data_IF_600983743396
#
_entry.id   IF_600983743396
#
_cell.length_a   1.000
_cell.length_b   1.000
_cell.length_c   1.000
_cell.angle_alpha   90.00
_cell.angle_beta   90.00
_cell.angle_gamma   90.00
#
_symmetry.space_group_name_H-M   'P 1'
#
loop_
_entity.id
_entity.type
_entity.pdbx_description
1 polymer ?
#
# COMPACT_ATOMS: atom_id res chain seq x y z
N UNK A 1 5.13 88.66 -28.66
CA UNK A 1 5.55 87.32 -29.02
C UNK A 1 5.59 86.46 -27.66
N UNK A 2 5.05 85.44 -27.11
CA UNK A 2 5.16 84.00 -26.27
C UNK A 2 3.91 83.99 -25.44
N UNK A 3 3.72 82.82 -26.04
CA UNK A 3 2.31 82.78 -25.34
C UNK A 3 2.35 81.65 -24.02
N UNK A 4 1.87 81.57 -23.40
CA UNK A 4 2.03 81.02 -21.98
C UNK A 4 0.32 80.36 -21.69
N UNK A 5 0.21 78.92 -21.82
CA UNK A 5 -0.49 77.96 -21.58
C UNK A 5 -0.52 77.54 -20.16
N UNK A 6 -1.54 78.51 -19.57
CA UNK A 6 -2.10 77.40 -18.23
C UNK A 6 -2.55 76.22 -17.99
N UNK A 7 -2.26 75.40 -17.74
CA UNK A 7 -2.92 74.22 -17.41
C UNK A 7 -3.21 74.02 -15.96
N UNK A 8 -5.18 73.98 -16.09
CA UNK A 8 -5.77 73.81 -14.86
C UNK A 8 -6.26 72.01 -14.61
N UNK A 9 -5.42 71.54 -13.44
CA UNK A 9 -5.14 70.24 -12.96
C UNK A 9 -6.74 70.37 -12.15
N UNK A 10 -7.44 69.24 -13.11
CA UNK A 10 -8.70 68.92 -12.49
C UNK A 10 -8.35 68.09 -11.32
N UNK A 11 -8.64 67.52 -10.19
CA UNK A 11 -8.67 66.86 -8.90
C UNK A 11 -10.28 66.00 -9.06
N UNK A 12 -10.08 65.03 -9.55
CA UNK A 12 -10.90 63.82 -9.38
C UNK A 12 -10.42 62.68 -8.62
N UNK A 13 -11.71 62.94 -6.92
CA UNK A 13 -11.94 62.15 -5.84
C UNK A 13 -11.98 60.53 -6.37
N UNK A 14 -11.38 59.84 -6.70
CA UNK A 14 -11.17 58.40 -6.19
C UNK A 14 -11.20 57.45 -5.42
N UNK A 15 -12.84 57.37 -4.86
CA UNK A 15 -13.19 56.70 -4.01
C UNK A 15 -13.16 55.55 -4.00
N UNK A 16 -12.07 55.04 -3.30
CA UNK A 16 -11.67 53.26 -2.96
C UNK A 16 -12.48 52.26 -2.28
N UNK A 17 -13.36 51.86 -3.37
CA UNK A 17 -13.91 50.15 -2.75
C UNK A 17 -13.01 49.38 -2.83
N UNK A 18 -12.90 49.18 -1.12
CA UNK A 18 -12.11 47.82 -0.67
C UNK A 18 -13.12 46.93 -1.38
N UNK A 19 -12.37 46.06 -2.27
CA UNK A 19 -13.09 44.87 -2.81
C UNK A 19 -12.76 43.61 -1.38
N UNK A 20 -13.11 43.43 -0.52
CA UNK A 20 -13.07 42.24 0.07
C UNK A 20 -12.89 41.02 -0.72
N UNK A 21 -11.68 40.76 -0.66
CA UNK A 21 -12.08 39.05 -1.29
C UNK A 21 -12.38 38.19 -0.46
N UNK A 22 -13.63 37.68 -0.63
CA UNK A 22 -13.70 36.58 0.07
C UNK A 22 -12.80 35.43 -0.45
N UNK A 23 -11.85 34.67 -0.28
CA UNK A 23 -11.05 33.67 -0.35
C UNK A 23 -12.11 32.72 -0.28
N UNK A 24 -12.77 32.08 -1.29
CA UNK A 24 -13.64 30.80 -1.29
C UNK A 24 -13.08 29.94 -1.18
N UNK A 25 -13.18 29.30 0.03
CA UNK A 25 -12.36 27.85 0.30
C UNK A 25 -12.93 26.68 -0.67
N UNK A 26 -12.37 26.91 -2.07
CA UNK A 26 -12.47 25.62 -2.83
C UNK A 26 -11.80 24.16 -2.64
N UNK A 27 -13.10 23.58 -1.64
CA UNK A 27 -13.13 22.43 -1.40
C UNK A 27 -12.37 21.46 -2.56
N UNK A 28 -10.92 21.40 -2.06
CA UNK A 28 -10.17 20.18 -3.12
C UNK A 28 -11.24 19.09 -2.95
N UNK A 29 -11.94 18.43 -4.09
CA UNK A 29 -12.51 17.51 -4.22
C UNK A 29 -11.56 16.30 -3.97
N UNK A 30 -11.74 15.27 -2.95
CA UNK A 30 -10.81 14.04 -2.34
C UNK A 30 -10.21 13.37 -3.72
N UNK A 31 -8.87 13.12 -2.95
CA UNK A 31 -7.71 12.90 -4.15
C UNK A 31 -8.11 11.56 -4.40
N UNK A 32 -9.42 11.32 -3.68
CA UNK A 32 -9.44 9.63 -3.88
C UNK A 32 -10.18 9.10 -5.73
N UNK A 33 -10.35 10.56 -6.27
CA UNK A 33 -10.97 10.46 -7.58
C UNK A 33 -9.88 10.10 -8.81
N UNK A 34 -8.58 10.28 -8.17
CA UNK A 34 -7.63 10.19 -9.51
C UNK A 34 -6.55 8.88 -9.70
N UNK A 35 -6.70 7.97 -8.82
CA UNK A 35 -6.46 6.56 -9.12
C UNK A 35 -7.08 5.32 -8.54
N UNK A 36 -7.55 4.87 -9.94
CA UNK A 36 -8.86 3.94 -9.99
C UNK A 36 -8.22 2.74 -9.56
N UNK A 37 -7.52 2.34 -7.98
CA UNK A 37 -7.19 1.32 -7.80
C UNK A 37 -8.49 1.46 -6.86
N UNK A 38 -8.82 -0.58 -6.23
CA UNK A 38 -9.82 -0.66 -5.17
C UNK A 38 -9.57 0.16 -3.93
N UNK A 39 -10.12 0.40 -3.50
CA UNK A 39 -9.81 1.03 -1.40
C UNK A 39 -10.19 -0.09 -0.68
N UNK A 40 -9.42 -0.08 0.29
CA UNK A 40 -10.10 -0.63 1.89
C UNK A 40 -10.83 0.56 2.96
N UNK A 41 -11.64 1.04 3.09
CA UNK A 41 -12.68 1.75 3.97
C UNK A 41 -11.92 1.71 5.21
N UNK A 42 -11.19 2.28 5.80
CA UNK A 42 -10.97 1.86 6.99
C UNK A 42 -11.44 3.22 8.26
N UNK A 43 -12.47 2.31 9.14
CA UNK A 43 -13.71 3.23 10.16
C UNK A 43 -12.37 4.12 10.77
N UNK A 44 -12.61 5.58 11.01
CA UNK A 44 -11.64 6.08 11.78
C UNK A 44 -11.69 5.87 13.46
N UNK A 45 -13.19 5.75 13.55
CA UNK A 45 -13.37 5.16 15.42
C UNK A 45 -12.64 3.75 15.88
N UNK A 46 -12.64 2.83 14.70
CA UNK A 46 -12.20 1.89 15.19
C UNK A 46 -10.67 1.34 14.89
N UNK A 47 -10.46 1.69 13.64
CA UNK A 47 -9.18 1.45 12.87
C UNK A 47 -9.71 0.07 11.81
N UNK A 48 -11.05 -0.79 12.07
CA UNK A 48 -11.28 -1.87 11.40
C UNK A 48 -12.02 -1.23 10.14
N UNK A 49 -11.96 -2.63 8.95
CA UNK A 49 -12.00 -2.18 8.03
C UNK A 49 -13.51 -2.71 7.42
N UNK A 50 -14.10 -2.19 6.75
CA UNK A 50 -15.47 -2.18 6.16
C UNK A 50 -15.20 -3.64 5.17
N UNK A 51 -16.19 -4.80 5.73
CA UNK A 51 -16.05 -5.87 4.88
C UNK A 51 -17.14 -6.86 4.60
N UNK A 52 -17.41 -7.50 3.77
CA UNK A 52 -18.35 -8.35 3.39
C UNK A 52 -17.97 -9.65 4.21
N UNK A 53 -18.48 -9.83 5.38
CA UNK A 53 -18.51 -11.09 6.46
C UNK A 53 -18.32 -12.59 5.65
N UNK A 54 -17.14 -13.31 6.32
CA UNK A 54 -16.70 -14.44 5.79
C UNK A 54 -16.50 -14.61 4.50
N UNK A 55 -16.02 -13.82 3.79
CA UNK A 55 -16.17 -13.43 2.28
C UNK A 55 -17.56 -13.24 1.51
N UNK A 56 -18.53 -13.33 2.05
CA UNK A 56 -19.55 -14.15 1.08
C UNK A 56 -19.93 -13.02 -0.20
N UNK A 57 -20.44 -13.96 -1.07
CA UNK A 57 -21.06 -13.31 -2.19
C UNK A 57 -22.33 -12.98 -2.64
N UNK A 58 -23.05 -13.44 -1.92
CA UNK A 58 -24.19 -13.59 -2.12
C UNK A 58 -25.18 -12.30 -2.05
N UNK A 59 -26.82 -12.12 -2.29
CA UNK A 59 -27.39 -10.68 -2.23
C UNK A 59 -27.51 -10.54 -0.60
N UNK A 60 -27.74 -9.08 -0.60
CA UNK A 60 -28.61 -8.50 0.36
C UNK A 60 -27.61 -8.98 2.03
N UNK A 61 -26.30 -9.43 1.81
CA UNK A 61 -25.06 -9.77 2.97
C UNK A 61 -25.21 -8.27 3.86
N UNK A 62 -24.85 -8.22 4.91
CA UNK A 62 -24.94 -6.87 5.43
C UNK A 62 -23.55 -6.49 5.43
N UNK A 63 -23.10 -5.81 5.38
CA UNK A 63 -21.75 -5.14 5.71
C UNK A 63 -21.20 -5.20 6.88
N UNK A 64 -20.09 -5.48 7.22
CA UNK A 64 -19.80 -5.57 9.08
C UNK A 64 -18.11 -4.69 8.86
N UNK A 65 -17.57 -4.34 10.11
CA UNK A 65 -15.96 -4.13 10.27
C UNK A 65 -15.52 -5.30 10.65
N UNK A 66 -13.96 -5.68 10.46
CA UNK A 66 -13.81 -6.45 10.40
C UNK A 66 -11.68 -5.74 10.95
N UNK A 67 -11.51 -6.83 11.13
CA UNK A 67 -9.65 -6.53 11.45
C UNK A 67 -8.97 -6.07 9.55
N UNK A 68 -8.49 -5.60 9.56
CA UNK A 68 -7.65 -5.23 7.97
C UNK A 68 -6.74 -6.04 8.02
N UNK A 69 -7.19 -6.91 7.11
CA UNK A 69 -6.54 -8.14 6.46
C UNK A 69 -6.26 -7.98 4.94
N UNK A 70 -6.32 -7.05 4.27
CA UNK A 70 -5.85 -6.54 2.91
C UNK A 70 -6.58 -7.68 2.15
N UNK A 71 -7.50 -8.65 2.60
CA UNK A 71 -8.75 -9.59 1.86
C UNK A 71 -9.40 -8.70 0.60
N UNK A 72 -9.48 -9.72 0.24
CA UNK A 72 -10.51 -9.02 -1.10
C UNK A 72 -11.99 -8.78 -0.95
N UNK A 73 -12.32 -9.27 0.16
CA UNK A 73 -13.65 -8.80 0.88
C UNK A 73 -13.51 -7.26 1.82
N UNK A 74 -12.78 -7.30 1.57
CA UNK A 74 -12.55 -6.01 2.45
C UNK A 74 -11.95 -4.62 1.28
N UNK A 75 -11.80 -5.08 -0.19
CA UNK A 75 -11.46 -4.14 -1.48
C UNK A 75 -12.59 -3.19 -1.42
N UNK A 76 -12.86 -2.56 -2.23
CA UNK A 76 -14.12 -2.04 -2.99
C UNK A 76 -13.52 -0.72 -3.75
N UNK A 77 -13.97 -0.91 -5.35
CA UNK A 77 -13.67 -0.26 -6.56
C UNK A 77 -14.43 1.28 -6.76
N UNK A 78 -14.14 1.88 -6.74
CA UNK A 78 -14.82 3.56 -7.10
C UNK A 78 -15.20 3.47 -8.39
N UNK A 79 -16.39 3.04 -8.79
CA UNK A 79 -16.53 4.05 -10.33
C UNK A 79 -17.13 5.06 -10.21
N UNK A 80 -16.87 6.52 -11.12
CA UNK A 80 -17.40 7.40 -10.73
C UNK A 80 -19.03 7.10 -11.61
N UNK A 81 -19.60 7.94 -11.49
CA UNK A 81 -21.09 8.08 -12.06
C UNK A 81 -21.91 9.58 -11.68
N UNK A 82 -21.68 10.26 -12.90
CA UNK A 82 -22.06 11.29 -12.52
C UNK A 82 -21.71 12.43 -11.36
N UNK A 83 -20.54 12.05 -11.11
CA UNK A 83 -20.07 13.50 -9.65
C UNK A 83 -19.71 12.25 -8.99
N UNK A 84 -20.51 11.56 -8.12
CA UNK A 84 -20.72 10.80 -7.19
C UNK A 84 -19.88 9.04 -8.11
N UNK A 85 -19.82 7.75 -7.08
CA UNK A 85 -19.50 7.13 -6.92
C UNK A 85 -20.54 5.77 -7.16
N UNK A 86 -20.15 4.67 -7.70
CA UNK A 86 -20.33 3.25 -7.19
C UNK A 86 -19.16 2.73 -6.42
N UNK A 87 -19.74 1.87 -5.38
CA UNK A 87 -18.52 1.04 -4.93
C UNK A 87 -18.89 0.12 -4.72
N UNK A 88 -17.97 -1.19 -6.04
CA UNK A 88 -18.29 -2.44 -5.88
C UNK A 88 -16.99 -3.39 -5.07
N UNK A 89 -17.41 -4.45 -4.80
CA UNK A 89 -16.56 -5.37 -3.88
C UNK A 89 -15.64 -6.01 -4.80
N UNK A 90 -14.57 -6.10 -4.69
CA UNK A 90 -13.10 -6.77 -5.69
C UNK A 90 -13.02 -8.07 -5.86
N UNK A 91 -14.19 -8.94 -4.51
CA UNK A 91 -14.14 -10.54 -4.40
C UNK A 91 -15.51 -10.78 -5.30
N UNK A 92 -16.62 -9.94 -4.82
CA UNK A 92 -17.95 -10.53 -5.01
C UNK A 92 -18.59 -9.53 -6.76
N UNK A 93 -17.79 -8.38 -6.90
CA UNK A 93 -18.27 -7.67 -8.16
C UNK A 93 -19.63 -6.94 -7.43
N UNK A 94 -20.84 -7.48 -6.32
CA UNK A 94 -21.40 -6.16 -6.15
C UNK A 94 -21.49 -5.07 -5.23
N UNK A 95 -22.21 -4.02 -5.91
CA UNK A 95 -22.30 -3.13 -5.67
C UNK A 95 -22.52 -2.86 -3.94
N UNK A 96 -22.14 -1.74 -2.78
CA UNK A 96 -22.65 -0.89 -1.84
C UNK A 96 -24.21 -0.58 -2.09
N UNK A 97 -24.98 -0.83 -1.29
CA UNK A 97 -26.67 -0.48 -1.24
C UNK A 97 -27.09 -0.25 -0.16
N UNK A 98 -28.42 0.07 -0.11
CA UNK A 98 -28.84 0.57 1.17
C UNK A 98 -30.73 -0.25 0.76
N UNK A 99 -30.62 -1.77 1.91
CA UNK A 99 -31.49 -2.62 2.46
C UNK A 99 -32.83 -1.40 2.16
N UNK A 100 -33.27 -2.02 1.18
CA UNK A 100 -34.93 -1.88 0.78
C UNK A 100 -34.59 -0.36 -0.05
N UNK A 101 -33.74 -0.01 -0.69
CA UNK A 101 -33.63 1.30 -1.09
C UNK A 101 -33.97 2.17 0.42
N UNK A 102 -34.10 2.13 1.36
CA UNK A 102 -34.74 3.29 2.55
C UNK A 102 -34.06 4.20 2.92
N UNK A 103 -34.85 5.33 3.14
CA UNK A 103 -34.50 6.58 3.32
C UNK A 103 -34.16 6.72 4.85
N UNK A 104 -34.69 5.90 5.65
CA UNK A 104 -34.72 5.76 7.40
C UNK A 104 -33.21 5.34 7.84
N UNK A 105 -32.85 6.16 8.79
CA UNK A 105 -31.55 6.00 9.67
C UNK A 105 -31.50 4.34 10.18
N UNK A 106 -30.42 3.79 10.61
CA UNK A 106 -30.14 2.57 10.76
C UNK A 106 -30.71 1.22 9.67
N UNK A 107 -31.23 1.79 8.97
CA UNK A 107 -31.05 0.57 7.72
C UNK A 107 -29.57 0.12 7.18
N UNK A 108 -29.98 -1.23 7.17
CA UNK A 108 -28.32 -2.14 6.98
C UNK A 108 -27.85 -1.44 5.42
N UNK A 109 -26.53 -1.53 5.34
CA UNK A 109 -25.98 -1.65 4.34
C UNK A 109 -25.61 -2.66 3.54
N UNK A 110 -25.96 -2.94 2.74
CA UNK A 110 -25.42 -4.80 2.00
C UNK A 110 -24.64 -4.42 0.80
N UNK A 111 -23.98 -5.47 0.11
CA UNK A 111 -23.31 -5.88 -1.07
C UNK A 111 -24.43 -6.41 -1.69
N UNK A 112 -25.02 -5.90 -2.91
CA UNK A 112 -26.35 -6.26 -3.71
C UNK A 112 -25.71 -6.15 -5.20
N UNK A 113 -26.73 -6.79 -6.10
CA UNK A 113 -26.57 -6.64 -7.56
C UNK A 113 -26.36 -5.28 -8.00
N UNK A 114 -25.14 -5.08 -8.86
CA UNK A 114 -25.27 -3.58 -9.42
C UNK A 114 -26.50 -3.06 -10.27
N UNK A 115 -26.76 -1.98 -9.94
CA UNK A 115 -28.50 -1.65 -10.30
C UNK A 115 -27.72 0.00 -10.77
N UNK A 116 -28.60 0.61 -11.60
CA UNK A 116 -28.66 2.08 -11.80
C UNK A 116 -29.75 2.82 -10.59
N UNK A 117 -28.90 3.58 -9.82
CA UNK A 117 -29.86 4.10 -9.00
C UNK A 117 -29.80 4.35 -7.96
N UNK A 118 -30.33 5.56 -6.98
CA UNK A 118 -29.21 6.84 -6.07
C UNK A 118 -29.00 6.25 -4.75
N UNK A 119 -29.74 4.80 -4.59
CA UNK A 119 -29.67 4.11 -3.54
C UNK A 119 -27.79 3.25 -3.53
N UNK A 120 -27.66 3.08 -4.31
CA UNK A 120 -25.79 2.28 -4.64
C UNK A 120 -25.08 3.60 -4.87
N UNK A 121 -25.59 4.82 -5.21
CA UNK A 121 -24.16 5.63 -5.48
C UNK A 121 -24.12 6.60 -4.15
N UNK A 122 -22.97 6.68 -4.02
CA UNK A 122 -21.67 7.46 -2.50
C UNK A 122 -21.33 8.79 -3.21
N UNK A 123 -21.76 10.08 -2.38
CA UNK A 123 -21.05 10.95 -2.81
C UNK A 123 -19.92 10.96 -1.64
N UNK A 124 -18.48 11.03 -2.19
CA UNK A 124 -17.37 11.14 -1.19
C UNK A 124 -16.62 12.67 -0.72
N UNK A 125 -17.52 13.13 0.65
CA UNK A 125 -17.12 13.92 1.05
C UNK A 125 -15.99 14.48 2.33
N UNK A 126 -14.91 15.23 2.06
CA UNK A 126 -13.85 15.32 3.68
C UNK A 126 -14.54 15.96 4.16
N UNK A 127 -13.64 14.99 5.29
CA UNK A 127 -14.11 15.60 6.90
C UNK A 127 -12.69 15.71 7.37
N UNK A 128 -12.73 15.91 8.78
CA UNK A 128 -11.76 16.11 9.94
C UNK A 128 -10.71 15.09 10.00
N UNK A 129 -9.30 15.53 9.67
CA UNK A 129 -8.08 14.54 10.27
C UNK A 129 -8.14 14.04 8.68
N UNK A 130 -8.21 14.36 7.37
CA UNK A 130 -8.00 13.89 5.95
C UNK A 130 -9.08 12.24 5.94
N UNK A 131 -10.39 12.57 6.72
CA UNK A 131 -11.12 11.42 6.64
C UNK A 131 -11.91 11.48 5.54
N UNK A 132 -12.90 10.63 5.01
CA UNK A 132 -13.96 11.17 4.35
C UNK A 132 -15.35 10.67 4.96
N UNK A 133 -16.65 10.94 4.77
CA UNK A 133 -17.83 10.62 4.73
C UNK A 133 -18.58 10.25 3.81
N UNK A 134 -19.34 9.15 3.43
CA UNK A 134 -19.93 8.61 2.27
C UNK A 134 -21.46 8.98 2.51
N UNK A 135 -21.39 9.26 1.63
CA UNK A 135 -22.83 9.73 2.10
C UNK A 135 -24.25 9.22 0.55
N UNK A 136 -25.13 8.12 0.76
CA UNK A 136 -25.59 7.86 -0.11
C UNK A 136 -26.59 8.65 -0.61
N UNK A 137 -26.66 8.97 -2.34
CA UNK A 137 -27.33 9.73 -3.06
C UNK A 137 -28.85 9.95 -2.57
N UNK A 138 -29.30 8.71 -2.64
CA UNK A 138 -30.96 8.37 -2.42
C UNK A 138 -31.29 8.84 -0.87
N UNK A 139 -30.56 8.74 0.37
CA UNK A 139 -30.86 8.98 1.63
C UNK A 139 -30.17 9.90 1.92
N UNK A 140 -29.25 10.48 1.54
CA UNK A 140 -28.79 11.77 2.22
C UNK A 140 -28.45 11.12 3.78
N UNK A 141 -27.82 10.38 3.32
CA UNK A 141 -27.28 9.70 4.73
C UNK A 141 -25.78 9.11 5.07
N UNK A 142 -25.24 9.00 5.68
CA UNK A 142 -24.10 8.44 6.10
C UNK A 142 -23.51 7.23 6.05
N UNK A 143 -22.50 6.69 5.47
CA UNK A 143 -22.14 4.87 6.04
C UNK A 143 -21.69 5.31 7.37
N UNK A 144 -22.08 4.45 8.50
CA UNK A 144 -22.05 4.19 9.49
C UNK A 144 -21.82 3.04 10.28
N UNK A 145 -20.71 2.94 11.20
CA UNK A 145 -20.68 1.66 11.77
C UNK A 145 -21.59 1.50 12.94
N UNK A 146 -22.68 0.86 13.11
CA UNK A 146 -23.50 0.74 14.33
C UNK A 146 -23.20 1.28 15.62
N UNK A 147 -23.88 2.35 16.09
CA UNK A 147 -23.52 2.41 17.50
C UNK A 147 -21.81 2.92 17.93
N UNK A 148 -21.37 3.66 16.13
CA UNK A 148 -19.88 3.66 16.97
C UNK A 148 -19.16 2.96 17.16
N UNK A 149 -19.54 1.74 17.23
CA UNK A 149 -18.61 0.14 18.23
C UNK A 149 -17.04 0.15 17.60
N UNK A 150 -16.23 -0.54 18.34
CA UNK A 150 -14.61 -0.47 17.89
C UNK A 150 -15.13 -2.01 18.11
N UNK A 151 -15.36 -3.38 17.84
CA UNK A 151 -15.47 -4.13 17.75
C UNK A 151 -15.65 -4.91 16.44
N UNK A 152 -15.22 -6.09 15.92
CA UNK A 152 -14.90 -6.56 14.79
C UNK A 152 -16.52 -7.43 14.79
N UNK A 153 -17.05 -7.32 13.82
CA UNK A 153 -18.19 -7.70 13.61
C UNK A 153 -19.50 -7.19 13.97
N UNK A 154 -19.06 -5.49 14.30
CA UNK A 154 -19.71 -4.77 14.54
C UNK A 154 -20.63 -4.46 12.68
N UNK A 155 -22.10 -4.23 12.56
CA UNK A 155 -22.68 -3.91 11.46
C UNK A 155 -22.99 -2.72 11.14
N UNK A 156 -22.51 -2.71 9.63
CA UNK A 156 -22.65 -1.49 9.23
C UNK A 156 -23.98 -0.58 8.28
N UNK A 157 -24.51 0.33 8.91
CA UNK A 157 -25.68 0.82 8.06
C UNK A 157 -25.62 2.19 8.08
N UNK A 158 -26.61 2.86 7.41
CA UNK A 158 -27.19 4.37 7.19
C UNK A 158 -27.30 4.84 8.33
N UNK A 159 -26.83 6.01 8.96
CA UNK A 159 -27.36 6.75 9.28
C UNK A 159 -27.14 8.69 9.02
N UNK A 160 -27.89 9.45 10.29
CA UNK A 160 -27.73 11.08 9.56
C UNK A 160 -26.15 11.56 9.73
N UNK A 161 -25.49 11.99 8.92
CA UNK A 161 -24.43 12.77 8.67
C UNK A 161 -24.08 13.76 9.67
N UNK A 162 -22.94 13.35 9.74
CA UNK A 162 -22.16 14.65 11.54
C UNK A 162 -21.07 13.70 12.03
N UNK A 163 -19.69 14.49 12.12
CA UNK A 163 -18.92 14.43 12.62
C UNK A 163 -17.98 13.19 13.50
N UNK A 164 -19.22 12.47 13.65
CA UNK A 164 -18.52 10.76 14.88
C UNK A 164 -17.87 10.25 14.36
N UNK A 165 -16.64 9.83 14.81
CA UNK A 165 -15.71 8.89 14.61
C UNK A 165 -16.69 7.83 13.27
N UNK A 166 -17.48 6.97 13.86
CA UNK A 166 -18.10 5.87 13.22
C UNK A 166 -18.64 6.19 11.64
N UNK A 167 -18.47 7.60 11.58
CA UNK A 167 -18.97 7.81 10.09
C UNK A 167 -17.74 8.07 9.24
N UNK A 168 -16.78 8.12 9.68
CA UNK A 168 -15.66 9.17 9.04
C UNK A 168 -14.73 7.60 8.40
N UNK A 169 -14.35 7.91 7.28
CA UNK A 169 -13.73 6.44 6.93
C UNK A 169 -12.33 6.89 6.42
N UNK A 170 -11.06 6.29 6.20
CA UNK A 170 -9.90 6.70 5.71
C UNK A 170 -10.14 6.03 4.38
N UNK A 171 -10.29 6.30 3.16
CA UNK A 171 -9.69 5.69 2.00
C UNK A 171 -8.34 5.14 1.64
N UNK A 172 -8.16 3.99 2.23
CA UNK A 172 -6.24 3.27 2.00
C UNK A 172 -6.55 2.64 0.44
N UNK A 173 -5.26 2.40 0.00
CA UNK A 173 -5.23 2.11 -1.33
C UNK A 173 -5.46 0.39 -1.11
N UNK A 174 -5.98 -0.61 -1.52
CA UNK A 174 -6.39 -1.95 -1.13
C UNK A 174 -5.04 -2.70 -1.49
N UNK A 175 -4.62 -3.17 -0.49
CA UNK A 175 -3.18 -3.44 -0.50
C UNK A 175 -2.20 -2.72 0.04
N UNK A 176 -2.43 -1.21 0.63
CA UNK A 176 -1.89 -0.52 1.09
C UNK A 176 -1.18 -1.35 2.84
N UNK A 177 0.67 -0.75 3.22
CA UNK A 177 0.94 -1.53 4.33
C UNK A 177 -0.51 -0.84 5.39
N UNK A 178 -0.57 -2.16 6.31
CA UNK A 178 -1.03 -2.73 7.44
C UNK A 178 -0.57 -1.47 8.50
N UNK A 179 -1.28 -0.38 9.07
CA UNK A 179 -0.73 0.37 10.02
C UNK A 179 -0.28 -0.45 11.32
N UNK A 180 -0.58 -1.60 11.59
CA UNK A 180 -0.21 -2.30 12.53
C UNK A 180 0.14 -4.16 11.94
N UNK A 181 1.72 -4.37 13.20
CA UNK A 181 2.03 -5.55 13.18
C UNK A 181 0.84 -6.62 12.95
N UNK A 182 0.73 -7.86 12.65
CA UNK A 182 -0.43 -8.47 12.72
C UNK A 182 0.16 -9.31 13.71
N UNK A 183 -0.94 -9.79 14.44
CA UNK A 183 -0.60 -11.49 15.31
C UNK A 183 -1.12 -12.35 14.95
N UNK A 184 -0.31 -13.15 15.38
CA UNK A 184 -0.09 -14.88 15.01
C UNK A 184 -0.98 -15.58 15.46
N UNK A 185 -1.71 -15.89 14.73
CA UNK A 185 -2.91 -16.68 14.53
C UNK A 185 -2.30 -18.45 14.94
N UNK A 186 -1.24 -18.58 15.89
CA UNK A 186 -0.71 -19.56 16.31
C UNK A 186 0.72 -19.83 15.56
N UNK A 187 1.43 -20.98 16.34
CA UNK A 187 3.34 -20.99 15.97
C UNK A 187 3.75 -22.28 15.44
N UNK A 188 4.81 -22.43 14.41
CA UNK A 188 4.91 -23.77 13.31
C UNK A 188 6.16 -23.48 13.54
N UNK A 189 7.33 -24.41 14.51
CA UNK A 189 8.56 -24.79 14.43
C UNK A 189 9.01 -25.58 12.92
N UNK A 190 10.06 -24.59 11.99
CA UNK A 190 10.64 -25.19 10.64
C UNK A 190 11.33 -26.06 10.77
N UNK A 191 11.82 -27.25 10.93
CA UNK A 191 13.28 -28.11 11.07
C UNK A 191 13.76 -28.15 9.77
N UNK A 192 13.21 -28.28 9.07
CA UNK A 192 13.97 -28.02 6.85
C UNK A 192 12.78 -27.79 6.20
N UNK A 193 13.84 -26.95 5.14
CA UNK A 193 13.31 -25.94 4.01
C UNK A 193 11.82 -26.89 3.64
N UNK A 194 10.53 -26.02 3.40
CA UNK A 194 9.18 -26.44 3.08
C UNK A 194 9.63 -25.90 1.66
N UNK A 195 9.47 -26.99 0.83
CA UNK A 195 8.77 -26.52 -0.59
C UNK A 195 7.62 -26.18 -1.13
N UNK A 196 7.36 -25.12 -1.76
CA UNK A 196 5.77 -24.79 -2.27
C UNK A 196 6.20 -24.84 -4.12
N UNK A 197 5.06 -25.70 -4.22
CA UNK A 197 4.81 -25.82 -5.58
C UNK A 197 3.81 -25.49 -6.58
N UNK A 198 2.54 -24.61 -5.55
CA UNK A 198 1.37 -24.39 -5.90
C UNK A 198 1.32 -22.77 -5.17
N UNK A 199 -0.14 -22.94 -4.34
CA UNK A 199 -0.54 -22.08 -3.33
C UNK A 199 -0.46 -22.81 -2.13
N UNK A 200 0.14 -21.83 -0.82
CA UNK A 200 0.65 -22.11 0.31
C UNK A 200 -0.33 -21.21 1.35
N UNK A 201 -1.23 -21.41 1.77
CA UNK A 201 -1.42 -20.36 2.42
C UNK A 201 -1.55 -20.75 4.19
N UNK A 202 -0.71 -19.49 4.81
CA UNK A 202 0.04 -20.06 6.11
C UNK A 202 -1.02 -19.73 7.36
N UNK A 203 -2.50 -19.29 6.67
CA UNK A 203 -3.16 -18.93 7.79
C UNK A 203 -2.87 -17.60 9.18
N UNK A 204 -2.09 -17.07 8.82
CA UNK A 204 -1.46 -16.42 9.93
C UNK A 204 -0.24 -16.39 10.77
N UNK A 205 -0.35 -18.08 10.54
CA UNK A 205 0.51 -18.61 11.70
C UNK A 205 2.24 -18.24 11.64
N UNK A 206 2.83 -17.46 12.79
CA UNK A 206 4.37 -17.37 13.08
C UNK A 206 5.23 -18.50 12.70
N UNK A 207 5.56 -18.91 11.49
CA UNK A 207 6.91 -20.02 11.45
C UNK A 207 8.40 -19.23 11.94
N UNK A 208 8.95 -20.36 12.55
CA UNK A 208 10.60 -20.10 12.94
C UNK A 208 10.95 -21.24 12.74
N UNK A 209 12.40 -20.67 12.07
CA UNK A 209 13.20 -22.23 12.38
C UNK A 209 13.46 -22.99 13.50
N UNK A 210 14.43 -24.39 13.28
CA UNK A 210 14.02 -24.75 14.51
C UNK A 210 15.25 -26.13 14.27
N UNK A 211 15.75 -27.18 14.77
CA UNK A 211 16.68 -27.93 14.28
C UNK A 211 17.96 -26.83 13.24
N UNK A 212 17.74 -27.72 11.99
CA UNK A 212 18.52 -27.33 11.12
C UNK A 212 18.49 -25.88 10.54
N UNK A 213 17.31 -25.23 11.05
CA UNK A 213 17.22 -24.16 10.24
C UNK A 213 16.69 -22.99 11.80
N UNK A 214 17.52 -23.71 12.99
CA UNK A 214 17.29 -23.01 14.47
C UNK A 214 18.20 -21.72 14.15
N UNK A 215 18.87 -21.59 13.61
CA UNK A 215 20.40 -20.10 13.08
C UNK A 215 19.66 -19.16 13.37
N UNK A 216 20.07 -18.43 13.71
CA UNK A 216 19.99 -16.87 13.86
C UNK A 216 21.13 -16.50 13.14
N UNK A 217 22.53 -16.61 12.21
CA UNK A 217 23.31 -16.33 11.94
C UNK A 217 23.22 -15.33 10.53
N UNK A 218 24.00 -14.23 10.10
CA UNK A 218 24.01 -14.10 8.85
C UNK A 218 25.05 -14.51 7.87
N UNK A 219 24.45 -16.06 7.74
CA UNK A 219 25.82 -16.34 6.53
C UNK A 219 24.95 -16.83 5.46
N UNK A 220 25.55 -16.34 4.17
CA UNK A 220 24.86 -16.40 2.76
C UNK A 220 24.71 -17.72 2.78
N UNK A 221 25.31 -19.12 3.55
CA UNK A 221 25.18 -20.10 2.82
C UNK A 221 23.88 -20.91 3.55
N UNK A 222 23.15 -20.30 4.39
CA UNK A 222 21.72 -21.07 5.51
C UNK A 222 20.81 -21.33 4.43
N UNK A 223 19.98 -22.45 4.31
CA UNK A 223 18.99 -22.75 3.48
C UNK A 223 17.66 -21.74 4.02
N UNK A 224 17.06 -21.79 2.64
CA UNK A 224 15.53 -20.66 3.25
C UNK A 224 14.85 -21.92 4.21
N UNK A 225 14.08 -21.01 4.96
CA UNK A 225 12.75 -21.43 5.24
C UNK A 225 11.81 -21.85 4.76
N UNK A 226 11.63 -21.35 3.44
CA UNK A 226 10.78 -21.70 1.82
C UNK A 226 11.14 -21.71 0.74
N UNK A 227 10.81 -22.55 0.14
CA UNK A 227 11.66 -22.47 -1.55
C UNK A 227 10.41 -22.38 -2.11
N UNK A 228 10.27 -21.46 -2.76
CA UNK A 228 8.80 -21.40 -4.06
C UNK A 228 9.70 -21.74 -5.26
N UNK A 229 8.75 -23.03 -6.04
CA UNK A 229 8.67 -23.60 -7.35
C UNK A 229 8.12 -22.37 -8.52
N UNK A 230 8.67 -22.46 -9.75
CA UNK A 230 8.09 -21.80 -10.64
C UNK A 230 6.29 -21.42 -10.48
N UNK A 231 6.10 -20.58 -10.68
CA UNK A 231 4.27 -19.80 -10.44
C UNK A 231 3.68 -20.12 -8.84
N UNK A 232 4.54 -20.57 -7.79
CA UNK A 232 4.35 -21.16 -6.52
C UNK A 232 3.98 -19.41 -5.92
N UNK A 233 2.95 -19.71 -4.70
CA UNK A 233 2.30 -18.23 -4.33
C UNK A 233 2.27 -19.34 -2.30
N UNK A 234 3.27 -18.32 -2.03
CA UNK A 234 2.99 -18.28 -0.25
C UNK A 234 2.43 -16.99 0.27
N UNK A 235 1.28 -17.05 1.16
CA UNK A 235 0.53 -16.37 1.33
C UNK A 235 0.03 -16.35 2.74
N UNK A 236 -0.12 -14.93 3.64
CA UNK A 236 -0.83 -15.14 5.05
C UNK A 236 0.38 -16.15 5.54
N UNK A 237 1.55 -15.70 6.07
CA UNK A 237 2.65 -16.21 6.67
C UNK A 237 2.82 -15.44 7.30
N UNK A 238 3.49 -15.40 8.79
CA UNK A 238 4.45 -14.63 9.38
C UNK A 238 6.14 -15.23 9.63
N UNK A 239 7.00 -14.86 9.44
CA UNK A 239 8.44 -15.50 9.49
C UNK A 239 8.99 -14.85 10.56
N UNK A 240 8.86 -15.18 11.81
CA UNK A 240 9.67 -14.90 13.14
C UNK A 240 10.93 -15.64 13.08
N UNK A 241 11.67 -15.02 14.40
CA UNK A 241 13.16 -15.96 14.65
C UNK A 241 13.26 -17.11 15.01
N UNK A 242 14.56 -17.43 14.92
CA UNK A 242 15.14 -17.79 14.11
C UNK A 242 14.80 -17.45 12.29
N UNK A 243 14.95 -17.01 11.74
CA UNK A 243 14.14 -16.44 9.98
C UNK A 243 14.75 -17.57 8.87
N UNK A 244 16.13 -18.00 9.18
CA UNK A 244 17.16 -18.89 8.37
C UNK A 244 16.92 -17.88 7.15
N UNK A 245 17.47 -18.16 5.98
CA UNK A 245 17.19 -17.30 4.65
C UNK A 245 16.20 -16.96 4.05
N UNK A 246 15.41 -16.68 4.96
CA UNK A 246 13.87 -16.69 4.64
C UNK A 246 13.16 -17.36 3.43
N UNK A 247 13.00 -16.69 2.33
CA UNK A 247 12.51 -17.13 1.20
C UNK A 247 13.23 -17.10 -0.17
N UNK A 248 13.55 -18.26 -0.68
CA UNK A 248 13.77 -18.37 -2.06
C UNK A 248 12.99 -18.51 -2.86
N UNK A 249 12.64 -17.51 -4.02
CA UNK A 249 12.20 -17.76 -5.38
C UNK A 249 12.70 -18.40 -6.22
N UNK A 250 12.52 -19.25 -6.55
CA UNK A 250 12.97 -20.02 -8.00
C UNK A 250 13.05 -19.79 -9.27
N UNK A 251 11.50 -19.23 -9.75
CA UNK A 251 11.03 -18.82 -10.49
C UNK A 251 9.79 -17.44 -10.98
N UNK A 252 9.42 -17.48 -11.15
CA UNK A 252 7.84 -16.41 -10.73
C UNK A 252 7.30 -16.91 -9.57
N UNK A 253 6.93 -15.89 -8.68
CA UNK A 253 6.44 -16.62 -7.72
C UNK A 253 5.66 -14.87 -7.07
N UNK A 254 5.20 -15.48 -6.10
CA UNK A 254 4.11 -14.63 -5.28
C UNK A 254 4.17 -14.24 -3.98
N UNK A 255 4.37 -13.33 -3.11
CA UNK A 255 4.41 -13.30 -1.83
C UNK A 255 3.40 -12.60 -1.39
N UNK A 256 2.38 -13.16 -0.38
CA UNK A 256 1.06 -12.46 -0.87
C UNK A 256 0.67 -12.15 0.79
N UNK A 257 0.72 -10.41 1.60
CA UNK A 257 0.40 -10.53 2.80
C UNK A 257 1.47 -11.48 3.84
N UNK A 258 2.88 -12.09 3.20
CA UNK A 258 3.72 -12.00 4.09
C UNK A 258 4.69 -11.24 4.88
N UNK A 259 4.78 -11.43 6.21
CA UNK A 259 5.46 -10.98 7.79
C UNK A 259 6.77 -11.12 8.17
N UNK A 260 7.83 -10.36 8.10
CA UNK A 260 8.85 -10.98 8.88
C UNK A 260 8.96 -10.05 9.86
N UNK A 261 9.00 -10.90 11.05
CA UNK A 261 9.01 -10.30 12.25
C UNK A 261 10.57 -9.85 13.06
N UNK A 262 11.92 -10.42 12.08
CA UNK A 262 12.75 -10.19 12.50
C UNK A 262 13.63 -11.00 11.17
N UNK A 263 14.17 -10.31 10.30
CA UNK A 263 15.05 -10.87 9.00
C UNK A 263 16.08 -11.51 9.55
N UNK A 264 16.15 -12.56 9.20
CA UNK A 264 17.45 -12.98 8.70
C UNK A 264 18.65 -12.53 8.09
N UNK A 265 19.39 -13.78 6.89
CA UNK A 265 20.20 -13.32 5.96
C UNK A 265 19.31 -12.01 5.23
N UNK A 266 18.56 -12.30 4.87
CA UNK A 266 17.53 -11.81 3.53
C UNK A 266 16.16 -12.11 3.74
N UNK A 267 15.28 -11.29 3.65
CA UNK A 267 13.60 -11.89 3.55
C UNK A 267 13.06 -12.34 2.49
N UNK A 268 13.84 -12.77 1.26
CA UNK A 268 13.11 -13.18 0.25
C UNK A 268 14.20 -12.76 -0.75
N UNK A 269 14.94 -13.85 -1.72
CA UNK A 269 15.79 -14.01 -2.76
C UNK A 269 15.20 -14.58 -4.02
N UNK A 270 15.25 -13.47 -5.10
CA UNK A 270 14.54 -13.91 -6.48
C UNK A 270 16.33 -14.58 -7.21
N UNK A 271 15.95 -15.98 -7.18
CA UNK A 271 16.80 -16.85 -8.18
C UNK A 271 16.41 -17.04 -9.15
N UNK A 272 15.54 -16.54 -10.09
CA UNK A 272 14.78 -17.29 -11.38
C UNK A 272 15.84 -16.67 -12.15
N UNK A 273 15.74 -17.99 -13.55
CA UNK A 273 16.28 -18.25 -14.67
C UNK A 273 16.28 -18.02 -15.61
N UNK A 274 15.04 -17.04 -16.04
CA UNK A 274 14.69 -15.86 -17.40
C UNK A 274 14.32 -14.33 -16.82
N UNK A 275 14.67 -14.01 -17.56
CA UNK A 275 14.40 -12.59 -17.69
C UNK A 275 12.63 -12.00 -17.84
N UNK A 276 11.85 -13.01 -18.40
CA UNK A 276 10.57 -13.06 -17.87
C UNK A 276 9.96 -13.34 -16.98
N UNK A 277 10.45 -13.66 -16.14
CA UNK A 277 10.38 -14.59 -14.36
C UNK A 277 10.12 -13.04 -13.58
N UNK A 278 9.29 -13.29 -12.60
CA UNK A 278 8.79 -12.32 -11.81
C UNK A 278 8.57 -12.54 -10.23
N UNK A 279 9.36 -12.08 -9.45
CA UNK A 279 9.23 -12.35 -7.93
C UNK A 279 8.12 -11.19 -7.55
N UNK A 280 7.08 -11.34 -7.04
CA UNK A 280 5.74 -10.22 -6.55
C UNK A 280 5.58 -10.29 -4.85
N UNK A 281 6.26 -9.25 -4.40
CA UNK A 281 5.49 -9.16 -2.81
C UNK A 281 4.42 -7.97 -3.11
N UNK A 282 3.03 -8.85 -2.78
CA UNK A 282 2.08 -8.25 -2.14
C UNK A 282 1.58 -7.79 -0.92
N UNK A 283 1.35 -6.91 -0.42
CA UNK A 283 1.29 -6.59 1.05
C UNK A 283 2.21 -7.06 2.36
N UNK A 284 1.94 -7.05 3.25
CA UNK A 284 2.78 -7.50 4.30
C UNK A 284 3.53 -6.81 4.91
N UNK A 285 4.98 -6.90 5.39
CA UNK A 285 5.81 -6.39 6.28
C UNK A 285 7.31 -6.61 6.50
N UNK A 286 8.24 -6.13 6.74
CA UNK A 286 9.78 -6.75 6.93
C UNK A 286 10.32 -5.40 8.25
N UNK A 287 10.84 -5.95 8.70
CA UNK A 287 11.58 -4.98 10.07
C UNK A 287 12.90 -6.09 10.72
N UNK A 288 13.93 -5.06 10.89
CA UNK A 288 15.32 -5.53 11.36
C UNK A 288 15.96 -6.49 10.46
N UNK A 289 16.05 -6.02 8.98
CA UNK A 289 16.97 -5.96 8.20
C UNK A 289 18.38 -5.87 8.38
N UNK A 290 19.35 -6.22 8.67
CA UNK A 290 20.75 -5.74 9.47
C UNK A 290 21.38 -5.07 8.18
N UNK A 291 21.38 -5.73 6.80
CA UNK A 291 21.64 -5.70 5.17
C UNK A 291 20.57 -5.13 4.55
N UNK A 292 20.26 -6.49 3.63
CA UNK A 292 18.98 -6.45 2.85
C UNK A 292 17.66 -7.18 3.00
N UNK A 293 16.79 -6.74 2.84
CA UNK A 293 15.47 -7.25 2.66
C UNK A 293 15.12 -8.29 1.60
N UNK A 294 14.75 -7.45 0.27
CA UNK A 294 14.98 -8.23 -0.78
C UNK A 294 16.00 -8.57 -1.62
N UNK A 295 16.78 -9.50 -1.98
CA UNK A 295 18.23 -9.92 -2.76
C UNK A 295 17.36 -10.15 -3.62
N UNK A 296 18.16 -10.10 -5.03
CA UNK A 296 17.93 -10.00 -6.49
C UNK A 296 18.67 -10.68 -7.13
N UNK A 297 19.32 -12.21 -7.30
CA UNK A 297 20.38 -12.85 -7.52
C UNK A 297 19.71 -13.48 -9.66
N UNK A 298 18.82 -13.66 -9.60
CA UNK A 298 18.75 -14.34 -11.27
C UNK A 298 18.37 -12.93 -12.22
N UNK A 299 17.99 -13.00 -13.50
CA UNK A 299 17.56 -12.16 -14.70
C UNK A 299 16.37 -12.28 -13.79
N UNK A 300 15.42 -11.29 -14.58
CA UNK A 300 14.51 -10.85 -14.50
C UNK A 300 13.71 -9.56 -13.67
N UNK A 301 12.29 -9.82 -12.97
CA UNK A 301 11.78 -8.42 -12.36
C UNK A 301 11.48 -8.79 -10.99
N UNK A 302 11.57 -7.89 -10.28
CA UNK A 302 10.94 -8.09 -8.63
C UNK A 302 9.87 -6.59 -8.80
N UNK A 303 8.39 -7.05 -8.15
CA UNK A 303 7.81 -6.22 -7.90
C UNK A 303 7.33 -6.23 -6.50
N UNK A 304 7.56 -4.91 -5.56
CA UNK A 304 7.24 -4.64 -4.18
C UNK A 304 5.77 -3.48 -4.16
N UNK A 305 4.82 -4.10 -3.48
CA UNK A 305 4.18 -3.26 -3.33
C UNK A 305 2.68 -3.72 -2.27
N UNK A 306 2.13 -2.23 -2.05
CA UNK A 306 1.41 -2.27 -0.42
C UNK A 306 2.29 -2.91 0.72
N UNK A 307 3.19 -2.89 0.60
CA UNK A 307 4.71 -3.42 1.67
C UNK A 307 4.90 -2.45 2.98
N UNK A 308 5.39 -2.81 3.92
CA UNK A 308 5.95 -1.93 5.02
C UNK A 308 7.00 -2.51 5.37
N UNK A 309 8.03 -1.69 5.50
CA UNK A 309 9.56 -1.55 5.84
C UNK A 309 10.16 -0.78 7.46
N UNK A 310 10.74 -1.73 8.44
CA UNK A 310 11.10 -1.07 9.81
C UNK A 310 12.56 -1.03 9.92
N UNK A 311 13.33 -0.08 10.08
CA UNK A 311 15.00 -0.82 10.08
C UNK A 311 15.33 -1.54 9.63
N UNK A 312 15.90 -0.88 8.29
CA UNK A 312 16.35 -2.00 7.09
C UNK A 312 17.30 -1.37 6.66
N UNK A 313 18.69 -1.98 6.62
CA UNK A 313 19.62 -1.72 5.55
C UNK A 313 19.15 -1.33 4.37
N UNK A 314 18.55 -1.94 3.80
CA UNK A 314 18.42 -2.33 2.11
C UNK A 314 16.92 -2.31 1.80
N UNK A 315 15.66 -1.99 1.70
CA UNK A 315 14.72 -2.79 1.07
C UNK A 315 14.56 -3.91 0.06
N UNK A 316 15.65 -3.14 -0.83
CA UNK A 316 16.17 -4.02 -2.64
C UNK A 316 17.29 -3.96 -2.76
N UNK A 317 18.19 -4.97 -3.17
CA UNK A 317 19.22 -5.02 -3.52
C UNK A 317 19.20 -5.71 -4.68
N UNK A 318 19.57 -5.75 -6.15
CA UNK A 318 20.18 -6.05 -7.10
C UNK A 318 21.26 -6.73 -7.03
N UNK A 319 21.49 -7.98 -6.94
CA UNK A 319 22.89 -8.72 -6.98
C UNK A 319 24.50 -7.79 -7.44
N UNK A 320 25.26 -7.34 -7.05
CA UNK A 320 25.98 -6.90 -7.79
C UNK A 320 27.83 -6.89 -7.45
N UNK A 321 28.00 -8.32 -7.18
CA UNK A 321 29.06 -9.31 -7.18
C UNK A 321 28.70 -10.81 -7.41
N UNK A 322 27.46 -10.78 -7.83
CA UNK A 322 27.20 -12.30 -8.42
C UNK A 322 28.07 -12.65 -9.85
N UNK A 323 28.73 -13.69 -9.64
CA UNK A 323 29.23 -14.45 -10.65
C UNK A 323 28.96 -14.42 -12.11
N UNK A 324 27.25 -14.02 -11.89
CA UNK A 324 26.59 -13.91 -13.43
C UNK A 324 25.64 -12.60 -13.33
N UNK A 325 26.04 -11.84 -14.26
CA UNK A 325 25.29 -10.42 -14.70
C UNK A 325 24.19 -10.41 -15.29
N UNK A 326 23.45 -9.96 -15.31
CA UNK A 326 22.10 -9.80 -15.31
C UNK A 326 21.61 -8.37 -15.60
N UNK A 327 20.81 -8.16 -16.42
CA UNK A 327 19.95 -6.72 -16.39
C UNK A 327 18.65 -7.19 -15.07
N UNK A 328 18.51 -6.34 -14.22
CA UNK A 328 17.52 -7.03 -13.27
C UNK A 328 16.68 -5.34 -12.46
N UNK A 329 15.19 -5.47 -12.92
CA UNK A 329 14.40 -4.66 -13.01
C UNK A 329 13.77 -4.72 -11.72
N UNK A 330 13.40 -3.40 -10.68
CA UNK A 330 12.75 -3.55 -9.32
C UNK A 330 11.61 -2.01 -9.96
N UNK A 331 10.21 -3.07 -10.00
CA UNK A 331 9.28 -2.29 -9.53
C UNK A 331 8.54 -1.85 -7.57
N UNK A 332 8.89 -0.95 -7.08
CA UNK A 332 8.02 -0.07 -5.91
C UNK A 332 7.40 0.85 -5.69
N UNK A 333 6.07 0.22 -5.36
CA UNK A 333 4.68 1.08 -5.64
C UNK A 333 4.04 1.10 -3.93
N UNK A 334 3.75 2.25 -3.65
CA UNK A 334 2.82 1.83 -2.34
C UNK A 334 3.44 1.35 -1.46
N UNK A 335 4.54 1.69 -1.11
CA UNK A 335 5.43 1.09 0.18
C UNK A 335 5.96 1.92 1.39
N UNK A 336 5.75 1.76 2.26
CA UNK A 336 5.84 3.01 3.28
C UNK A 336 7.28 2.40 4.36
N UNK A 337 8.24 3.09 4.55
CA UNK A 337 9.43 2.74 5.00
C UNK A 337 9.80 3.85 5.87
N UNK A 338 10.12 3.25 7.28
CA UNK A 338 10.62 3.96 8.76
C UNK A 338 12.07 3.66 9.15
N UNK A 339 12.84 3.95 8.94
CA UNK A 339 14.38 4.02 9.24
C UNK A 339 15.04 2.92 8.31
N UNK A 340 15.46 3.55 7.23
CA UNK A 340 15.76 2.24 6.00
C UNK A 340 17.31 3.45 5.33
N UNK A 341 18.61 2.63 5.56
CA UNK A 341 19.63 3.76 4.68
C UNK A 341 19.22 3.75 3.34
N UNK A 342 18.71 2.57 2.55
CA UNK A 342 18.44 2.39 1.09
C UNK A 342 17.37 2.28 0.96
N UNK A 343 16.56 2.60 -0.32
CA UNK A 343 15.35 1.83 -0.82
C UNK A 343 15.73 1.13 -1.95
N UNK A 344 16.41 0.86 -2.62
CA UNK A 344 16.81 0.26 -4.00
C UNK A 344 18.15 0.70 -4.22
N UNK A 345 19.11 -0.62 -4.28
CA UNK A 345 20.62 -0.54 -4.72
C UNK A 345 20.33 -1.38 -5.74
N UNK A 346 20.99 -0.39 -7.36
CA UNK A 346 20.79 -1.60 -8.57
C UNK A 346 22.16 -1.05 -9.31
N UNK A 347 22.45 -1.88 -9.96
CA UNK A 347 23.96 -1.55 -10.85
C UNK A 347 23.68 -1.04 -12.29
N UNK A 348 24.01 -0.13 -12.40
CA UNK A 348 23.74 0.52 -13.84
C UNK A 348 24.46 0.16 -14.98
N UNK A 349 25.53 -0.36 -15.01
CA UNK A 349 26.86 -1.39 -15.94
C UNK A 349 26.14 -2.54 -16.63
N UNK A 350 25.28 -3.30 -15.92
CA UNK A 350 24.41 -4.56 -15.69
C UNK A 350 23.11 -4.26 -16.50
N UNK A 351 22.86 -3.09 -16.91
CA UNK A 351 21.29 -2.00 -17.00
C UNK A 351 20.42 -2.66 -16.60
N UNK A 352 20.60 -2.67 -15.18
CA UNK A 352 19.54 -2.70 -13.85
C UNK A 352 18.71 -1.69 -14.09
N UNK A 353 17.43 -1.57 -13.36
CA UNK A 353 16.15 -0.05 -13.26
C UNK A 353 15.64 -0.60 -12.28
N UNK A 354 15.53 0.86 -11.86
CA UNK A 354 14.56 1.26 -10.50
C UNK A 354 13.07 1.85 -10.81
N UNK A 355 11.97 1.90 -10.56
CA UNK A 355 11.10 2.18 -11.17
C UNK A 355 9.97 2.42 -9.74
N UNK A 356 10.10 3.70 -9.46
CA UNK A 356 9.22 4.11 -8.17
C UNK A 356 7.52 4.50 -7.75
N UNK A 357 6.44 4.73 -7.45
CA UNK A 357 5.70 5.71 -7.09
C UNK A 357 4.94 5.02 -5.63
N UNK A 358 4.03 6.12 -4.99
CA UNK A 358 3.52 6.31 -3.76
C UNK A 358 4.41 5.39 -2.74
N UNK A 359 5.53 6.21 -2.58
CA UNK A 359 6.21 5.98 -1.85
C UNK A 359 6.18 6.84 -0.36
N UNK A 360 6.40 6.53 0.78
CA UNK A 360 5.73 7.39 2.25
C UNK A 360 7.15 6.78 3.01
N UNK A 361 8.70 7.68 3.16
CA UNK A 361 9.23 7.92 3.90
C UNK A 361 9.13 8.18 5.42
N UNK A 362 8.70 7.56 6.45
CA UNK A 362 8.35 8.13 7.87
C UNK A 362 9.90 8.52 8.65
N UNK A 363 9.72 9.33 9.57
CA UNK A 363 10.87 9.78 10.82
C UNK A 363 12.26 9.81 10.06
N UNK A 364 12.36 10.36 8.63
CA UNK A 364 13.54 10.57 8.15
C UNK A 364 13.46 12.62 7.72
N UNK A 365 13.20 13.63 8.85
CA UNK A 365 12.98 14.72 8.73
C UNK A 365 14.28 15.46 7.76
N UNK A 366 15.55 14.93 7.81
CA UNK A 366 16.88 15.09 7.73
C UNK A 366 17.13 14.29 5.57
N UNK A 367 15.52 13.66 5.17
CA UNK A 367 15.90 13.24 4.12
C UNK A 367 17.08 12.38 3.83
N UNK A 368 17.41 11.44 4.52
CA UNK A 368 19.03 11.04 4.75
C UNK A 368 18.77 9.23 3.70
N UNK A 369 17.44 9.05 3.89
CA UNK A 369 17.26 7.48 3.30
C UNK A 369 17.27 7.73 1.57
N UNK A 370 18.23 7.21 1.41
CA UNK A 370 18.29 7.15 -0.37
C UNK A 370 17.29 6.26 -0.83
N UNK A 371 17.03 6.65 -1.93
CA UNK A 371 15.77 6.06 -2.59
C UNK A 371 15.99 5.12 -3.70
N UNK A 372 17.10 5.90 -4.87
CA UNK A 372 17.93 4.86 -5.37
C UNK A 372 19.25 4.87 -5.57
N UNK A 373 20.15 3.90 -5.48
CA UNK A 373 21.33 4.24 -4.98
C UNK A 373 21.99 3.24 -6.32
N UNK A 374 22.97 3.51 -6.97
CA UNK A 374 23.34 3.17 -7.80
C UNK A 374 25.18 2.93 -7.64
N UNK A 375 25.41 2.01 -8.49
CA UNK A 375 26.35 1.69 -8.30
C UNK A 375 27.28 0.49 -9.25
N UNK A 376 28.28 0.37 -10.03
CA UNK A 376 28.91 -0.42 -10.28
C UNK A 376 29.22 -1.48 -9.96
N UNK A 377 28.69 -2.80 -10.88
CA UNK A 377 28.25 -3.83 -10.33
C UNK A 377 29.62 -4.44 -10.88
N UNK A 378 30.09 -5.43 -10.31
CA UNK A 378 31.35 -6.55 -10.80
C UNK A 378 30.95 -8.18 -10.47
N UNK A 379 31.81 -9.06 -11.42
CA UNK A 379 31.52 -10.14 -11.08
C UNK A 379 32.46 -10.90 -9.83
N UNK A 380 33.30 -10.17 -9.36
CA UNK A 380 34.24 -10.57 -8.42
C UNK A 380 34.37 -9.48 -7.56
N UNK A 381 34.69 -8.98 -6.71
CA UNK A 381 35.07 -8.34 -5.30
C UNK A 381 33.29 -7.96 -4.83
N UNK A 382 33.84 -6.27 -4.40
CA UNK A 382 32.54 -5.90 -4.14
C UNK A 382 32.39 -4.27 -4.83
N UNK A 383 30.99 -4.29 -5.29
CA UNK A 383 30.74 -3.33 -5.98
C UNK A 383 30.75 -1.72 -5.65
N UNK A 384 31.09 -1.05 -6.09
CA UNK A 384 31.51 0.57 -5.41
C UNK A 384 30.18 1.52 -5.81
N UNK A 385 29.63 2.45 -5.21
CA UNK A 385 28.45 3.44 -5.19
C UNK A 385 29.04 4.04 -5.96
N UNK A 386 28.20 4.23 -7.27
CA UNK A 386 28.73 5.34 -7.72
C UNK A 386 28.01 6.85 -7.96
N UNK A 387 26.75 6.80 -7.11
CA UNK A 387 25.65 8.00 -7.69
C UNK A 387 24.71 7.70 -6.60
N UNK A 388 23.37 8.37 -6.69
CA UNK A 388 22.05 8.02 -6.62
C UNK A 388 21.41 8.95 -6.68
N UNK A 389 19.41 8.74 -6.59
CA UNK A 389 18.94 9.76 -7.11
C UNK A 389 18.55 9.35 -8.39
N UNK A 390 17.12 10.27 -8.42
CA UNK A 390 16.69 10.14 -9.89
C UNK A 390 17.26 10.18 -11.09
N UNK A 391 16.88 9.30 -12.68
CA UNK A 391 17.27 9.43 -13.70
C UNK A 391 16.56 8.48 -14.75
N UNK A 392 16.15 9.21 -15.69
CA UNK A 392 15.45 8.47 -17.03
C UNK A 392 15.45 7.12 -16.75
N UNK A 393 17.07 6.78 -17.40
CA UNK A 393 17.49 5.44 -17.84
C UNK A 393 17.32 4.52 -16.53
N UNK A 394 17.88 4.78 -15.24
CA UNK A 394 17.82 3.55 -14.23
C UNK A 394 17.31 3.63 -12.93
N UNK A 395 17.17 5.23 -12.56
CA UNK A 395 16.40 5.40 -11.13
C UNK A 395 15.06 6.24 -11.57
N UNK A 396 14.22 5.35 -11.90
CA UNK A 396 12.50 6.17 -12.73
C UNK A 396 11.65 6.83 -11.32
N UNK A 397 11.93 7.90 -10.94
CA UNK A 397 11.00 8.79 -9.98
C UNK A 397 11.18 9.79 -10.54
N UNK A 398 10.25 10.82 -9.20
CA UNK A 398 9.82 12.21 -9.32
C UNK A 398 9.55 12.71 -8.21
N UNK A 399 9.85 13.74 -7.76
CA UNK A 399 9.56 14.31 -6.42
C UNK A 399 7.91 14.29 -6.02
N UNK A 400 7.27 13.99 -6.53
CA UNK A 400 6.10 13.68 -6.60
C UNK A 400 5.38 12.06 -6.17
N UNK A 401 6.48 11.23 -6.68
CA UNK A 401 6.35 10.24 -6.08
C UNK A 401 6.96 9.39 -4.83
N UNK A 402 7.63 10.63 -3.95
CA UNK A 402 7.92 10.03 -2.41
C UNK A 402 7.41 11.25 -1.79
N UNK A 403 6.88 10.62 -0.69
CA UNK A 403 6.77 11.31 0.27
C UNK A 403 6.37 11.18 1.46
N UNK A 404 7.73 12.09 2.77
CA UNK A 404 8.15 12.51 3.48
C UNK A 404 6.81 12.92 5.11
N UNK A 405 7.58 12.25 6.04
CA UNK A 405 6.21 12.28 7.01
C UNK A 405 6.61 11.91 8.40
#
# INVERSE_FOLDING_TARGET
LFLSTTKTSALVGGVLLAASALAGITGTSAAAASNPGPYQLVNAGSGLCLSAPAKATGEAVQLTQQACTGGANQAWTFTAVSGDFKLSGAHSGKCIGIQGNSTSAGKAVQQQSCATGAFQTWTVKAAKGGTQLLMNTGSGKCLNVKGSAKTAGAPVQQNSCDSAAGKRWTLRPAGAPSASWPTPAGKEPVTATITVTGVRDGGMKRFYGSGALGSGSQSEGQPPMFKLADGATLQNVIIGAPAADGVHCMGTCTLKNVWWEDVGEDAATFKGTSATQTMTIDGGGARAASDKTFQHNGPGKTVIRNFRAENVGKLYRACGNCSKSYARHVVISNVTVTSAKVIAGINTNFGDTATFSGMTIVNDPGKKTVVCAKFKGVTSGEPTQIGSGPDPAHCRYTASDVTYK
#
